data_IF_956220568447
#
_entry.id   IF_956220568447
#
_cell.length_a   1.000
_cell.length_b   1.000
_cell.length_c   1.000
_cell.angle_alpha   90.00
_cell.angle_beta   90.00
_cell.angle_gamma   90.00
#
_symmetry.space_group_name_H-M   'P 1'
#
loop_
_entity.id
_entity.type
_entity.pdbx_description
1 polymer ?
#
# COMPACT_ATOMS: atom_id res chain seq x y z
N UNK A 1 19.15 -13.23 -22.37
CA UNK A 1 18.58 -13.38 -23.64
C UNK A 1 17.70 -12.60 -24.04
N UNK A 2 16.54 -11.67 -22.86
CA UNK A 2 15.84 -10.52 -23.48
C UNK A 2 16.82 -9.49 -24.06
N UNK A 3 17.82 -8.92 -23.74
CA UNK A 3 18.85 -8.00 -24.40
C UNK A 3 19.24 -7.94 -26.03
N UNK A 4 19.21 -9.67 -26.25
CA UNK A 4 19.32 -9.89 -27.64
C UNK A 4 17.99 -9.81 -28.39
N UNK A 5 17.16 -9.64 -27.93
CA UNK A 5 15.54 -9.77 -28.50
C UNK A 5 15.39 -8.11 -29.05
N UNK A 6 15.69 -7.52 -27.83
CA UNK A 6 15.79 -5.91 -28.21
C UNK A 6 17.00 -5.45 -29.36
N UNK A 7 17.92 -6.06 -29.61
CA UNK A 7 19.03 -5.93 -30.72
C UNK A 7 18.39 -6.20 -31.54
N UNK A 8 17.53 -7.24 -31.62
CA UNK A 8 17.22 -7.58 -33.00
C UNK A 8 16.02 -6.38 -33.69
N UNK A 9 15.23 -5.57 -32.59
CA UNK A 9 14.30 -4.94 -33.37
C UNK A 9 14.67 -3.15 -34.17
N UNK A 10 16.42 -3.28 -33.50
CA UNK A 10 16.95 -1.82 -33.45
C UNK A 10 17.41 -1.70 -34.90
N UNK A 11 16.90 -2.31 -36.03
CA UNK A 11 17.29 -1.85 -37.08
C UNK A 11 17.36 -0.55 -37.93
N UNK A 12 16.62 0.59 -37.39
CA UNK A 12 16.52 1.45 -37.84
C UNK A 12 16.55 2.56 -36.40
N UNK A 13 17.98 3.05 -37.46
CA UNK A 13 18.73 4.30 -36.29
C UNK A 13 18.21 5.42 -37.14
N UNK A 14 17.62 5.95 -35.53
CA UNK A 14 16.49 7.22 -35.54
C UNK A 14 15.60 6.89 -34.40
N UNK A 15 16.34 7.83 -33.52
CA UNK A 15 15.08 8.77 -32.26
C UNK A 15 14.34 7.70 -31.75
N UNK A 16 14.99 6.56 -31.18
CA UNK A 16 13.60 5.92 -30.47
C UNK A 16 13.09 6.72 -28.83
N UNK A 17 12.54 7.44 -28.98
CA UNK A 17 11.68 8.23 -27.89
C UNK A 17 10.48 7.33 -27.57
N UNK A 18 10.61 6.52 -26.56
CA UNK A 18 9.24 5.56 -25.99
C UNK A 18 8.10 6.24 -25.55
N UNK A 19 7.02 6.06 -25.84
CA UNK A 19 5.67 6.92 -25.54
C UNK A 19 5.41 6.26 -24.56
N UNK A 20 4.95 6.47 -23.61
CA UNK A 20 3.56 5.43 -22.98
C UNK A 20 2.15 6.52 -22.49
N UNK A 21 1.49 5.62 -21.89
CA UNK A 21 -0.06 6.54 -21.99
C UNK A 21 -0.44 5.80 -20.38
N UNK A 22 -0.41 6.72 -19.48
CA UNK A 22 -0.67 6.25 -18.10
C UNK A 22 -1.77 7.30 -18.09
N UNK A 23 -3.29 6.55 -17.66
CA UNK A 23 -4.49 7.32 -16.81
C UNK A 23 -4.80 8.76 -17.77
N UNK A 24 -4.74 8.21 -19.40
CA UNK A 24 -5.32 9.28 -20.70
C UNK A 24 -3.86 10.51 -20.38
N UNK A 25 -2.88 10.29 -20.19
CA UNK A 25 -1.51 11.33 -20.07
C UNK A 25 -0.23 10.66 -20.96
N UNK A 26 0.31 11.11 -21.75
CA UNK A 26 1.29 10.87 -22.76
C UNK A 26 2.31 11.20 -21.95
N UNK A 27 3.01 10.19 -22.12
CA UNK A 27 4.62 10.29 -21.19
C UNK A 27 5.69 10.00 -22.60
N UNK A 28 6.90 10.90 -22.97
CA UNK A 28 7.81 10.30 -23.64
C UNK A 28 9.11 9.85 -22.44
N UNK A 29 9.54 8.71 -23.31
CA UNK A 29 10.52 8.31 -22.12
C UNK A 29 11.90 8.61 -22.49
N UNK A 30 12.88 9.46 -22.75
CA UNK A 30 13.77 10.28 -23.18
C UNK A 30 15.12 9.14 -22.62
N UNK A 31 15.58 8.78 -23.52
CA UNK A 31 17.23 8.56 -23.35
C UNK A 31 18.23 9.61 -23.75
N UNK A 32 17.78 10.62 -23.61
CA UNK A 32 19.00 11.61 -24.19
C UNK A 32 19.08 12.65 -22.77
N UNK A 33 19.78 12.48 -21.96
CA UNK A 33 19.82 13.12 -20.53
C UNK A 33 20.60 14.72 -20.64
N UNK A 34 20.99 14.80 -21.55
CA UNK A 34 22.04 16.44 -21.87
C UNK A 34 20.85 17.34 -22.13
N UNK A 35 19.81 16.93 -23.06
CA UNK A 35 18.75 18.22 -23.60
C UNK A 35 18.00 17.77 -22.63
N UNK A 36 17.64 17.16 -21.70
CA UNK A 36 16.53 17.18 -20.14
C UNK A 36 17.33 17.40 -19.45
N UNK A 37 18.73 17.39 -18.87
CA UNK A 37 18.87 18.24 -17.75
C UNK A 37 19.47 19.43 -18.22
N UNK A 38 19.63 20.02 -18.93
CA UNK A 38 19.66 21.35 -19.64
C UNK A 38 18.21 21.97 -20.10
N UNK A 39 16.69 21.74 -19.74
CA UNK A 39 16.07 22.16 -19.61
C UNK A 39 15.61 23.23 -18.32
N UNK A 40 14.67 24.17 -18.79
CA UNK A 40 15.00 24.66 -17.51
C UNK A 40 13.06 24.55 -16.69
N UNK A 41 12.67 23.85 -16.85
CA UNK A 41 11.71 22.82 -16.45
C UNK A 41 12.25 21.55 -15.28
N UNK A 42 13.60 21.25 -16.01
CA UNK A 42 14.54 20.21 -15.13
C UNK A 42 14.90 20.33 -14.08
N UNK A 43 15.18 22.08 -13.89
CA UNK A 43 16.40 22.65 -12.87
C UNK A 43 15.12 23.43 -12.22
N UNK A 44 14.10 23.81 -12.72
CA UNK A 44 12.86 24.14 -11.81
C UNK A 44 12.21 23.31 -10.58
N UNK A 45 12.12 21.74 -11.43
CA UNK A 45 11.48 20.79 -10.72
C UNK A 45 12.75 20.86 -9.87
N UNK A 46 14.14 20.40 -9.82
CA UNK A 46 14.95 20.12 -8.65
C UNK A 46 15.16 21.07 -7.95
N UNK A 47 15.03 22.45 -8.23
CA UNK A 47 15.32 23.66 -7.01
C UNK A 47 13.97 22.90 -6.27
N UNK A 48 12.96 23.58 -7.10
CA UNK A 48 11.74 22.87 -5.87
C UNK A 48 11.56 21.64 -5.26
N UNK A 49 11.84 20.80 -5.19
CA UNK A 49 12.08 19.35 -4.49
C UNK A 49 13.55 19.36 -3.51
N UNK A 50 14.70 20.20 -4.17
CA UNK A 50 15.75 20.69 -2.81
C UNK A 50 15.66 21.52 -1.90
N UNK A 51 14.72 22.66 -2.49
CA UNK A 51 14.12 23.44 -1.76
C UNK A 51 13.64 23.29 -0.22
N UNK A 52 12.94 22.08 0.10
CA UNK A 52 12.93 21.26 1.46
C UNK A 52 13.90 21.55 2.74
N UNK A 53 14.94 21.73 1.91
CA UNK A 53 16.09 21.64 2.73
C UNK A 53 16.59 22.85 3.51
N UNK A 54 15.84 24.32 2.68
CA UNK A 54 15.74 25.43 3.40
C UNK A 54 14.49 25.95 4.51
N UNK A 55 15.34 26.11 5.60
CA UNK A 55 14.24 26.58 7.22
C UNK A 55 13.27 27.73 6.70
N UNK A 56 13.56 28.63 5.63
CA UNK A 56 12.77 29.29 5.07
C UNK A 56 11.71 29.13 3.89
N UNK A 57 11.67 28.47 3.32
CA UNK A 57 11.32 28.02 1.66
C UNK A 57 9.34 27.58 1.71
N UNK A 58 9.21 27.38 3.30
CA UNK A 58 7.65 27.24 2.89
C UNK A 58 7.25 25.87 2.62
N UNK A 59 8.36 25.29 2.30
CA UNK A 59 8.20 23.23 1.83
C UNK A 59 7.82 23.41 0.72
N UNK A 60 7.67 22.11 -0.09
CA UNK A 60 8.06 22.16 -1.65
C UNK A 60 6.86 22.02 -2.01
N UNK A 61 6.19 22.56 -3.11
CA UNK A 61 5.30 22.76 -4.14
C UNK A 61 5.09 21.58 -4.76
N UNK A 62 4.09 20.81 -4.17
CA UNK A 62 3.64 19.47 -4.97
C UNK A 62 3.37 19.72 -6.32
N UNK A 63 2.31 20.60 -6.35
CA UNK A 63 1.64 20.80 -7.38
C UNK A 63 3.16 21.20 -8.70
N UNK A 64 2.96 21.74 -8.16
CA UNK A 64 4.12 23.04 -9.06
C UNK A 64 5.29 21.68 -9.52
N UNK A 65 5.56 21.00 -8.60
CA UNK A 65 6.41 19.53 -8.86
C UNK A 65 5.51 18.72 -9.96
N UNK A 66 4.38 18.30 -9.89
CA UNK A 66 3.98 17.68 -10.65
C UNK A 66 3.26 18.48 -12.01
N UNK A 67 3.00 19.40 -11.65
CA UNK A 67 2.92 20.51 -13.33
C UNK A 67 3.94 19.95 -14.28
N UNK A 68 4.81 20.53 -13.58
CA UNK A 68 6.14 20.76 -14.46
C UNK A 68 6.61 19.42 -14.72
N UNK A 69 6.89 18.56 -13.91
CA UNK A 69 7.25 17.04 -14.93
C UNK A 69 6.01 16.12 -15.55
N UNK A 70 4.64 16.29 -15.67
CA UNK A 70 4.40 16.52 -16.89
C UNK A 70 4.28 16.97 -18.48
N UNK A 71 4.69 18.91 -17.90
CA UNK A 71 4.78 19.75 -18.99
C UNK A 71 6.19 18.75 -19.93
N UNK A 72 7.24 18.91 -18.70
CA UNK A 72 8.57 17.95 -19.14
C UNK A 72 8.27 16.94 -20.17
N UNK A 73 7.91 15.99 -19.63
CA UNK A 73 7.36 14.61 -20.15
C UNK A 73 6.71 14.36 -21.42
N UNK A 74 6.16 15.69 -21.51
CA UNK A 74 5.38 15.67 -22.82
C UNK A 74 5.90 16.63 -24.05
N UNK A 75 6.94 17.44 -23.55
CA UNK A 75 7.26 17.98 -24.88
C UNK A 75 9.15 17.78 -24.73
N UNK A 76 9.63 17.28 -23.86
CA UNK A 76 11.05 16.98 -24.04
C UNK A 76 11.61 15.28 -23.58
N UNK A 77 10.72 14.91 -22.08
CA UNK A 77 10.81 13.99 -22.12
C UNK A 77 10.73 13.12 -20.82
N UNK A 78 11.05 12.06 -19.80
CA UNK A 78 11.35 11.72 -18.76
C UNK A 78 12.28 10.79 -18.44
N UNK A 79 13.34 10.97 -17.78
CA UNK A 79 14.51 9.84 -17.17
C UNK A 79 14.17 9.68 -15.75
N UNK A 80 14.80 8.60 -15.36
CA UNK A 80 15.11 8.47 -14.15
C UNK A 80 14.62 9.09 -12.76
N UNK A 81 15.10 10.44 -12.97
CA UNK A 81 14.71 11.64 -11.79
C UNK A 81 13.71 12.36 -12.19
N UNK A 82 13.05 12.38 -13.40
CA UNK A 82 11.93 13.26 -13.55
C UNK A 82 11.02 12.21 -13.06
N UNK A 83 10.75 11.14 -13.27
CA UNK A 83 10.08 9.82 -12.94
C UNK A 83 9.84 10.05 -11.68
N UNK A 84 11.00 9.46 -10.69
CA UNK A 84 10.75 10.08 -9.08
C UNK A 84 10.65 10.73 -8.99
N UNK A 85 10.41 12.18 -9.05
CA UNK A 85 10.00 13.29 -8.48
C UNK A 85 8.46 13.27 -8.58
N UNK A 86 8.01 12.96 -10.09
CA UNK A 86 6.93 12.62 -10.42
C UNK A 86 5.88 11.65 -9.42
N UNK A 87 6.50 10.73 -9.31
CA UNK A 87 5.83 9.54 -8.44
C UNK A 87 5.98 10.24 -7.02
N UNK A 88 6.55 10.66 -6.38
CA UNK A 88 6.43 11.36 -4.70
C UNK A 88 5.29 12.71 -4.96
N UNK A 89 5.53 13.69 -6.30
CA UNK A 89 4.55 14.63 -6.48
C UNK A 89 3.11 13.87 -6.18
N UNK A 90 2.78 12.80 -7.04
CA UNK A 90 1.61 12.21 -7.24
C UNK A 90 1.14 11.69 -6.00
N UNK A 91 2.14 10.71 -5.22
CA UNK A 91 1.74 10.46 -3.51
C UNK A 91 1.57 11.37 -2.67
N UNK A 92 1.73 12.82 -2.95
CA UNK A 92 1.66 13.62 -1.79
C UNK A 92 0.03 14.69 -2.25
N UNK A 93 -0.08 14.18 -3.41
CA UNK A 93 -1.32 15.14 -4.14
C UNK A 93 -2.39 14.04 -4.01
N UNK A 94 -2.08 12.48 -4.61
CA UNK A 94 -3.16 11.95 -5.00
C UNK A 94 -3.37 10.89 -4.03
N UNK A 95 -2.44 10.50 -3.21
CA UNK A 95 -2.32 9.51 -2.63
C UNK A 95 -1.82 8.43 -3.00
N UNK A 96 -2.62 6.92 -2.58
CA UNK A 96 -2.11 6.04 -3.30
C UNK A 96 -2.19 5.58 -4.36
N UNK A 97 -3.53 6.41 -5.39
CA UNK A 97 -3.75 6.02 -6.43
C UNK A 97 -2.20 6.95 -7.33
N UNK A 98 -2.56 7.88 -6.98
CA UNK A 98 -1.15 8.99 -7.45
C UNK A 98 -0.02 8.61 -7.80
N UNK A 99 0.17 7.54 -6.50
CA UNK A 99 1.79 6.51 -6.25
C UNK A 99 1.72 5.38 -7.08
N UNK A 100 0.71 4.79 -7.39
CA UNK A 100 0.42 3.35 -8.59
C UNK A 100 1.02 4.26 -9.77
N UNK A 101 0.57 5.67 -10.18
CA UNK A 101 0.90 5.93 -11.47
C UNK A 101 2.32 6.29 -12.21
N UNK A 102 2.82 7.14 -10.54
CA UNK A 102 3.63 7.15 -10.22
C UNK A 102 4.99 6.53 -10.30
N UNK A 103 4.84 4.97 -10.13
CA UNK A 103 5.87 3.66 -10.02
C UNK A 103 5.13 3.43 -11.09
N UNK A 104 4.34 3.26 -12.18
CA UNK A 104 3.91 2.82 -13.80
C UNK A 104 5.20 3.79 -14.34
N UNK A 105 5.47 4.84 -14.23
CA UNK A 105 6.05 5.70 -14.95
C UNK A 105 7.15 5.23 -14.63
N UNK A 106 8.31 5.32 -13.43
CA UNK A 106 9.35 4.93 -12.77
C UNK A 106 9.83 4.30 -13.06
N UNK A 107 8.86 2.86 -13.40
CA UNK A 107 9.68 1.19 -13.52
C UNK A 107 9.75 1.70 -15.32
N UNK A 108 9.04 2.30 -15.93
CA UNK A 108 9.21 2.14 -17.85
C UNK A 108 10.13 3.07 -17.91
N UNK A 109 10.87 3.97 -17.16
CA UNK A 109 11.74 5.21 -17.31
C UNK A 109 13.20 3.89 -17.01
N UNK A 110 12.85 3.03 -15.59
CA UNK A 110 14.32 2.50 -15.33
C UNK A 110 14.38 1.07 -16.28
N UNK A 111 13.32 0.89 -17.25
CA UNK A 111 13.40 0.16 -18.07
C UNK A 111 14.53 0.29 -19.45
N UNK A 112 14.61 1.58 -19.38
CA UNK A 112 15.61 2.18 -20.26
C UNK A 112 16.20 3.05 -19.99
N UNK A 113 16.62 2.98 -18.72
CA UNK A 113 18.25 3.00 -18.01
C UNK A 113 19.68 2.82 -18.76
N UNK A 114 18.88 1.53 -19.38
CA UNK A 114 20.27 0.80 -20.11
C UNK A 114 20.76 1.31 -21.37
N UNK A 115 19.72 2.07 -22.18
CA UNK A 115 19.97 2.46 -23.95
C UNK A 115 21.05 3.62 -24.14
N UNK A 116 21.17 4.15 -22.93
CA UNK A 116 22.40 5.26 -23.13
C UNK A 116 22.63 5.37 -21.38
N UNK A 117 24.48 5.64 -21.66
CA UNK A 117 25.02 5.34 -20.13
C UNK A 117 25.00 7.11 -19.84
N UNK A 118 24.05 7.29 -18.81
CA UNK A 118 23.88 8.69 -18.30
C UNK A 118 23.79 8.77 -16.88
N UNK A 119 22.99 7.64 -16.25
CA UNK A 119 23.08 7.64 -14.41
C UNK A 119 24.10 6.39 -14.30
N UNK A 120 24.26 6.98 -13.50
CA UNK A 120 25.32 5.88 -12.52
C UNK A 120 24.92 5.18 -11.24
N UNK A 121 25.26 4.00 -11.13
CA UNK A 121 24.38 3.37 -10.68
C UNK A 121 24.47 3.85 -8.70
N UNK A 122 25.11 4.87 -8.68
CA UNK A 122 25.01 5.79 -7.31
C UNK A 122 23.87 7.14 -7.47
N UNK A 123 23.84 7.13 -8.56
CA UNK A 123 22.85 8.12 -8.57
C UNK A 123 21.41 7.56 -8.48
N UNK A 124 21.33 6.05 -9.50
CA UNK A 124 20.01 5.35 -9.53
C UNK A 124 20.00 5.36 -7.93
N UNK A 125 20.97 5.11 -6.87
CA UNK A 125 20.25 4.47 -5.62
C UNK A 125 20.87 5.89 -5.06
N UNK A 126 20.93 6.48 -5.18
CA UNK A 126 20.19 7.92 -4.65
C UNK A 126 18.92 8.08 -4.35
N UNK A 127 18.78 8.48 -5.69
CA UNK A 127 17.39 8.44 -6.43
C UNK A 127 16.02 8.21 -5.70
N UNK A 128 16.46 6.53 -5.71
CA UNK A 128 15.53 5.50 -5.23
C UNK A 128 15.26 5.40 -3.91
N UNK A 129 16.64 5.76 -2.83
CA UNK A 129 16.77 5.52 -1.30
C UNK A 129 16.16 7.32 -1.14
N UNK A 130 15.70 8.65 -1.70
CA UNK A 130 15.09 9.72 -1.40
C UNK A 130 13.72 9.08 -1.67
N UNK A 131 13.71 8.17 -2.73
CA UNK A 131 12.06 8.14 -2.92
C UNK A 131 11.43 7.53 -2.03
N UNK A 132 11.91 6.18 -1.66
CA UNK A 132 11.83 5.45 -0.60
C UNK A 132 11.71 5.76 1.24
N UNK A 133 12.64 6.77 1.49
CA UNK A 133 12.28 7.36 2.84
C UNK A 133 10.93 8.49 2.17
N UNK A 134 10.77 9.18 1.65
CA UNK A 134 9.72 10.25 1.27
C UNK A 134 8.05 9.35 1.17
N UNK A 135 8.18 7.95 0.66
CA UNK A 135 7.02 7.59 0.29
C UNK A 135 6.88 6.64 1.42
N UNK A 136 7.86 6.05 2.45
CA UNK A 136 7.62 5.36 3.79
C UNK A 136 6.83 5.92 4.57
N UNK A 137 7.02 7.36 4.78
CA UNK A 137 6.79 8.81 5.51
C UNK A 137 4.91 8.74 5.15
N UNK A 138 4.64 8.73 3.90
CA UNK A 138 3.30 8.37 3.40
C UNK A 138 2.60 7.09 3.73
N UNK A 139 3.31 6.05 3.35
CA UNK A 139 2.54 4.67 3.44
C UNK A 139 2.44 4.72 5.11
N UNK A 140 3.21 4.87 5.54
CA UNK A 140 3.32 4.64 6.81
C UNK A 140 1.83 5.42 7.54
N UNK A 141 1.12 6.33 7.27
CA UNK A 141 0.35 6.80 7.87
C UNK A 141 -0.62 6.95 7.05
N UNK A 142 -0.49 5.76 5.98
CA UNK A 142 -1.75 5.52 5.10
C UNK A 142 -3.20 5.46 5.93
N UNK A 143 -3.99 5.85 5.45
CA UNK A 143 -5.59 5.01 5.98
C UNK A 143 -6.18 4.35 4.85
N UNK A 144 -5.99 3.19 5.02
CA UNK A 144 -6.14 2.59 3.37
C UNK A 144 -7.70 1.96 3.50
N UNK A 145 -8.58 2.43 2.84
CA UNK A 145 -9.93 1.11 2.53
C UNK A 145 -10.20 0.20 1.63
N UNK A 146 -11.41 -0.43 1.29
CA UNK A 146 -11.48 -1.27 0.22
C UNK A 146 -11.06 -0.80 -0.81
N UNK A 147 -11.95 0.42 -1.35
CA UNK A 147 -11.88 1.26 -2.50
C UNK A 147 -10.24 1.59 -2.96
N UNK A 148 -9.36 1.59 -1.68
CA UNK A 148 -7.76 1.75 -2.57
C UNK A 148 -6.97 0.39 -2.71
N UNK A 149 -8.17 -0.81 -2.81
CA UNK A 149 -7.27 -2.24 -2.74
C UNK A 149 -6.75 -2.17 -3.89
N UNK A 150 -6.99 -1.80 -5.29
CA UNK A 150 -6.51 -2.02 -6.06
C UNK A 150 -5.28 -1.49 -6.56
N UNK A 151 -5.46 -0.26 -6.07
CA UNK A 151 -3.98 0.82 -5.81
C UNK A 151 -3.03 0.13 -5.15
N UNK A 152 -3.31 -0.46 -4.32
CA UNK A 152 -2.43 -1.15 -3.01
C UNK A 152 -1.87 -2.64 -4.09
N UNK A 153 -2.05 -3.34 -4.89
CA UNK A 153 -1.90 -4.37 -5.56
C UNK A 153 -1.00 -4.06 -6.59
N UNK A 154 -1.25 -2.80 -7.08
CA UNK A 154 -0.76 -2.38 -8.48
C UNK A 154 0.58 -1.73 -7.98
N UNK A 155 0.23 -0.77 -6.74
CA UNK A 155 2.06 -0.06 -5.85
C UNK A 155 2.72 -1.34 -5.45
N UNK A 156 2.01 -2.77 -4.91
CA UNK A 156 2.73 -4.00 -4.33
C UNK A 156 3.47 -3.95 -5.68
N UNK A 157 2.71 -4.51 -7.25
CA UNK A 157 3.76 -5.28 -8.62
C UNK A 157 4.78 -4.29 -8.78
N UNK A 158 4.40 -2.90 -8.64
CA UNK A 158 5.32 -2.34 -9.27
C UNK A 158 7.02 -2.23 -8.56
N UNK A 159 6.39 -2.27 -6.83
CA UNK A 159 7.34 -2.32 -5.80
C UNK A 159 8.51 -3.71 -6.23
N UNK A 160 7.83 -4.61 -6.78
CA UNK A 160 8.08 -6.53 -7.05
C UNK A 160 8.68 -6.25 -7.94
N UNK A 161 8.54 -5.72 -8.91
CA UNK A 161 9.62 -5.62 -10.73
C UNK A 161 10.20 -4.55 -10.26
N UNK A 162 10.37 -3.17 -9.83
CA UNK A 162 11.27 -2.87 -9.88
C UNK A 162 13.05 -3.62 -8.82
N UNK A 163 11.64 -4.24 -7.49
CA UNK A 163 13.07 -4.50 -6.99
C UNK A 163 13.64 -5.57 -7.76
N UNK A 164 12.91 -6.34 -8.46
CA UNK A 164 13.73 -7.70 -9.26
C UNK A 164 14.32 -7.02 -10.28
N UNK A 165 14.43 -6.14 -11.10
CA UNK A 165 15.31 -5.46 -12.02
C UNK A 165 16.38 -4.73 -10.95
N UNK A 166 16.20 -4.59 -10.47
CA UNK A 166 17.10 -3.80 -9.50
C UNK A 166 18.16 -5.25 -8.86
N UNK A 167 17.71 -6.33 -8.50
CA UNK A 167 18.70 -7.28 -8.67
C UNK A 167 18.95 -7.93 -9.67
N UNK A 168 18.76 -7.55 -10.68
CA UNK A 168 18.93 -8.28 -12.21
C UNK A 168 19.77 -7.51 -12.94
N UNK A 169 19.49 -5.73 -13.19
CA UNK A 169 20.45 -5.46 -13.84
C UNK A 169 21.25 -4.05 -13.50
N UNK A 170 20.79 -4.11 -11.81
CA UNK A 170 21.69 -3.62 -11.46
C UNK A 170 22.51 -3.58 -9.72
N UNK A 171 22.96 -4.80 -9.76
CA UNK A 171 22.84 -5.73 -8.70
C UNK A 171 23.59 -4.59 -7.30
N UNK A 172 24.47 -3.72 -7.91
CA UNK A 172 25.29 -2.84 -6.99
C UNK A 172 24.23 -2.43 -6.08
N UNK A 173 23.08 -1.48 -6.48
CA UNK A 173 22.36 -0.34 -6.71
C UNK A 173 21.27 -1.35 -5.06
N UNK A 174 21.73 -0.78 -4.18
CA UNK A 174 20.86 -0.86 -2.83
C UNK A 174 19.94 0.30 -2.33
N UNK A 175 18.71 -0.25 -3.03
CA UNK A 175 17.43 0.62 -3.06
C UNK A 175 16.34 -0.33 -2.81
N UNK A 176 15.75 -0.41 -1.31
CA UNK A 176 15.05 -1.03 -0.20
C UNK A 176 13.47 -1.14 -0.84
N UNK A 177 13.11 -1.49 -2.02
CA UNK A 177 11.44 -1.67 -2.19
C UNK A 177 10.86 -2.71 -1.89
N UNK A 178 11.53 -3.55 -0.99
CA UNK A 178 11.17 -5.27 -0.52
C UNK A 178 10.35 -4.09 0.96
N UNK A 179 11.04 -3.48 1.64
CA UNK A 179 10.31 -3.11 2.60
C UNK A 179 9.09 -1.82 2.55
N UNK A 180 9.14 -0.90 1.06
CA UNK A 180 7.94 -0.67 0.58
C UNK A 180 6.74 -1.38 0.39
N UNK A 181 7.08 -2.94 -0.43
CA UNK A 181 6.45 -3.86 -0.47
C UNK A 181 5.37 -4.18 0.59
N UNK A 182 6.63 -4.69 1.81
CA UNK A 182 5.90 -5.09 2.83
C UNK A 182 5.03 -4.11 3.41
N UNK A 183 5.04 -2.88 3.64
CA UNK A 183 4.49 -1.89 4.39
C UNK A 183 2.98 -2.27 3.62
N UNK A 184 2.59 -1.91 2.02
CA UNK A 184 1.51 -2.09 1.27
C UNK A 184 1.37 -3.74 1.49
N UNK A 185 1.61 -4.68 2.07
CA UNK A 185 1.04 -5.80 2.34
C UNK A 185 0.70 -5.70 3.06
N UNK A 186 1.30 -5.13 4.25
CA UNK A 186 0.52 -5.12 5.87
C UNK A 186 -1.33 -4.38 5.54
N UNK A 187 -1.28 -3.23 4.37
CA UNK A 187 -2.34 -2.56 4.45
C UNK A 187 -3.50 -3.48 3.70
N UNK A 188 -2.41 -4.41 2.48
CA UNK A 188 -4.23 -5.61 1.54
C UNK A 188 -4.82 -6.46 2.99
N UNK A 189 -3.72 -7.18 3.27
CA UNK A 189 -3.71 -8.08 4.14
C UNK A 189 -5.07 -7.38 5.53
N UNK A 190 -5.50 -6.44 6.15
CA UNK A 190 -5.78 -5.85 6.79
C UNK A 190 -7.28 -6.02 6.21
N UNK A 191 -7.15 -4.75 5.14
CA UNK A 191 -8.15 -5.34 3.98
C UNK A 191 -8.73 -6.21 3.96
N UNK A 192 -8.34 -7.24 3.49
CA UNK A 192 -8.27 -8.49 3.08
C UNK A 192 -9.11 -9.18 4.33
N UNK A 193 -8.84 -9.35 5.54
CA UNK A 193 -9.19 -9.49 7.06
C UNK A 193 -10.36 -8.75 7.31
N UNK A 194 -10.29 -7.51 7.56
CA UNK A 194 -11.57 -7.21 7.77
C UNK A 194 -12.36 -7.53 6.90
N UNK A 195 -12.83 -7.67 5.57
CA UNK A 195 -13.83 -7.99 4.54
C UNK A 195 -14.40 -9.19 5.05
N UNK A 196 -12.92 -10.40 5.11
CA UNK A 196 -13.59 -11.68 4.99
C UNK A 196 -14.44 -11.65 6.54
N UNK A 197 -13.96 -11.25 7.45
CA UNK A 197 -14.63 -10.84 8.78
C UNK A 197 -16.12 -10.58 8.90
N UNK A 198 -16.22 -9.57 7.88
CA UNK A 198 -17.54 -9.12 7.26
C UNK A 198 -18.42 -9.58 6.81
N UNK A 199 -18.18 -10.61 6.23
CA UNK A 199 -18.85 -11.63 5.46
C UNK A 199 -19.22 -12.61 5.52
N UNK A 200 -18.55 -13.38 6.98
CA UNK A 200 -18.88 -14.36 7.93
C UNK A 200 -19.78 -13.54 9.21
N UNK A 201 -19.72 -12.88 9.72
CA UNK A 201 -20.65 -11.89 10.17
C UNK A 201 -22.27 -11.57 9.54
N UNK A 202 -22.47 -11.41 8.05
CA UNK A 202 -23.58 -11.18 6.92
C UNK A 202 -24.03 -12.83 7.17
N UNK A 203 -23.12 -13.57 6.78
CA UNK A 203 -23.26 -15.04 6.60
C UNK A 203 -23.97 -15.66 8.27
N UNK A 204 -23.68 -15.44 9.33
CA UNK A 204 -24.21 -15.74 10.59
C UNK A 204 -25.45 -15.05 10.81
N UNK A 205 -25.88 -13.33 10.26
CA UNK A 205 -26.86 -12.71 10.64
C UNK A 205 -28.27 -13.61 9.88
N UNK A 206 -27.92 -14.11 8.35
CA UNK A 206 -28.54 -14.47 7.46
C UNK A 206 -28.90 -15.96 8.01
N UNK A 207 -27.90 -16.52 8.59
CA UNK A 207 -28.03 -17.81 8.83
C UNK A 207 -29.14 -18.16 10.05
N UNK A 208 -28.88 -16.85 11.35
CA UNK A 208 -29.58 -16.45 12.52
C UNK A 208 -30.76 -16.26 11.81
N UNK A 209 -31.23 -15.49 10.77
CA UNK A 209 -32.87 -15.29 10.26
C UNK A 209 -33.72 -15.91 9.61
N UNK A 210 -32.65 -17.67 9.23
CA UNK A 210 -33.29 -18.58 8.80
C UNK A 210 -33.66 -19.40 9.30
N UNK A 211 -32.77 -19.73 10.43
CA UNK A 211 -33.40 -20.25 11.57
C UNK A 211 -34.81 -19.89 11.77
N UNK A 212 -35.94 -20.33 11.35
CA UNK A 212 -37.16 -20.72 12.04
C UNK A 212 -36.81 -21.15 13.92
N UNK A 213 -37.33 -20.50 14.51
CA UNK A 213 -37.12 -20.35 15.73
C UNK A 213 -38.16 -21.35 15.99
N UNK A 214 -37.67 -22.85 16.21
CA UNK A 214 -38.19 -23.82 16.38
C UNK A 214 -38.24 -23.74 18.08
N UNK A 215 -39.79 -22.95 18.19
CA UNK A 215 -39.89 -22.75 19.79
C UNK A 215 -39.93 -23.47 20.57
N UNK A 216 -38.25 -24.17 21.18
CA UNK A 216 -38.23 -25.15 22.32
C UNK A 216 -38.63 -24.69 23.50
N UNK A 217 -39.80 -24.70 23.54
CA UNK A 217 -40.46 -24.34 25.02
C UNK A 217 -39.50 -24.07 26.16
N UNK A 218 -39.32 -22.36 26.41
CA UNK A 218 -38.79 -22.20 27.45
C UNK A 218 -38.52 -22.65 28.43
N UNK A 219 -37.27 -23.40 28.90
CA UNK A 219 -36.95 -24.25 30.10
C UNK A 219 -36.56 -23.48 30.93
N UNK A 220 -37.62 -22.99 31.56
CA UNK A 220 -37.91 -22.17 32.78
C UNK A 220 -36.44 -22.55 34.18
N UNK A 221 -35.44 -21.60 33.94
CA UNK A 221 -34.42 -21.85 35.29
C UNK A 221 -34.91 -22.18 36.74
N UNK A 222 -36.31 -22.81 36.77
CA UNK A 222 -36.57 -22.99 37.89
C UNK A 222 -36.79 -24.18 38.74
N UNK A 223 -36.14 -25.26 38.26
CA UNK A 223 -36.05 -26.85 39.24
C UNK A 223 -35.03 -26.82 39.92
N UNK A 224 -34.12 -25.77 40.22
CA UNK A 224 -33.30 -25.83 41.20
C UNK A 224 -32.84 -24.76 41.79
N UNK A 225 -34.02 -23.71 42.40
CA UNK A 225 -34.19 -22.76 43.63
C UNK A 225 -34.99 -23.66 44.52
N UNK A 226 -35.86 -24.37 44.07
CA UNK A 226 -36.68 -25.41 44.97
C UNK A 226 -36.21 -26.72 45.66
N UNK A 227 -35.26 -27.51 45.02
CA UNK A 227 -34.46 -28.15 45.14
C UNK A 227 -33.92 -28.13 47.53
N UNK A 228 -33.30 -26.76 47.21
CA UNK A 228 -32.36 -26.50 48.33
C UNK A 228 -33.85 -25.67 49.68
N UNK A 229 -34.31 -25.28 49.12
CA UNK A 229 -35.47 -24.58 49.85
C UNK A 229 -36.25 -26.56 50.92
N UNK A 230 -36.59 -27.40 50.32
CA UNK A 230 -36.86 -28.55 50.69
C UNK A 230 -36.03 -29.12 51.40
N UNK A 231 -34.52 -29.27 50.90
CA UNK A 231 -33.10 -29.97 51.54
C UNK A 231 -33.23 -28.98 52.94
N UNK A 232 -33.70 -27.95 53.08
CA UNK A 232 -33.14 -27.41 54.60
C UNK A 232 -34.34 -27.83 55.62
N UNK A 233 -35.83 -27.48 55.08
CA UNK A 233 -37.29 -28.28 56.09
C UNK A 233 -36.59 -29.21 56.71
N UNK A 234 -36.07 -30.78 55.55
CA UNK A 234 -36.33 -32.00 55.96
C UNK A 234 -35.20 -31.63 57.19
N UNK A 235 -33.60 -31.30 56.83
CA UNK A 235 -32.93 -31.31 58.14
C UNK A 235 -33.50 -30.32 59.34
N UNK A 236 -33.54 -29.69 59.55
CA UNK A 236 -34.55 -28.57 60.39
C UNK A 236 -35.31 -28.98 61.30
N UNK A 237 -36.41 -29.75 60.47
CA UNK A 237 -37.49 -30.59 61.53
C UNK A 237 -36.20 -32.01 62.13
N UNK A 238 -35.70 -32.71 61.27
CA UNK A 238 -35.45 -33.91 62.11
C UNK A 238 -34.37 -33.28 63.14
N UNK A 239 -33.46 -32.15 63.28
CA UNK A 239 -32.74 -31.53 64.32
C UNK A 239 -33.94 -31.11 65.45
N UNK A 240 -34.59 -30.58 65.54
CA UNK A 240 -35.83 -30.17 66.03
C UNK A 240 -36.70 -31.30 66.51
N UNK A 241 -36.52 -32.36 66.32
CA UNK A 241 -37.31 -33.62 66.51
C UNK A 241 -35.97 -34.49 67.75
N UNK A 242 -34.97 -34.32 67.28
CA UNK A 242 -33.94 -34.82 68.06
C UNK A 242 -33.41 -34.24 69.58
N UNK A 243 -33.69 -32.81 69.38
CA UNK A 243 -33.46 -32.16 70.41
C UNK A 243 -34.57 -32.10 71.41
N UNK A 244 -35.98 -32.76 71.03
CA UNK A 244 -37.12 -32.48 71.73
C UNK A 244 -37.34 -33.81 72.35
N UNK A 245 -36.89 -35.04 71.85
CA UNK A 245 -36.50 -36.26 72.01
C UNK A 245 -36.88 -36.63 73.63
N UNK A 246 -35.81 -35.85 74.58
CA UNK A 246 -36.33 -36.06 76.04
C UNK A 246 -37.58 -35.38 76.57
N UNK A 247 -38.59 -35.16 75.85
CA UNK A 247 -40.05 -34.98 76.54
C UNK A 247 -40.92 -35.79 76.23
N UNK A 248 -40.46 -36.90 75.80
CA UNK A 248 -41.70 -38.27 75.27
C UNK A 248 -41.18 -39.36 76.08
N UNK A 249 -40.80 -39.73 77.38
CA UNK A 249 -40.34 -40.48 78.23
C UNK A 249 -40.97 -40.16 79.98
#
# INVERSE_FOLDING_TARGET
>A
MERFWRSLYSGVAGDMSQRIFIENKSFIISSEHDELSGHSLYQSIKKEVYSERSPFSGGTNWEKVKQECEQLSQEVGADLAVSTYYTMACLKLDGLRGYSLGLELMYSCMLNIGEVVHETERQIQRLLRWANAQALIELQNLKAGYEMLRYLYQCEQYCQRISHLLQTDYPAVKADFESIGYIIFEHIDGLETCYQVALKRNEVSEAGHNVQVVNTSQRSRWPAFFAFIMGGVLAGAGYWLYLNMQLFH
#
